data_IF_559236655634
#
_entry.id   IF_559236655634
#
_cell.length_a   1.000
_cell.length_b   1.000
_cell.length_c   1.000
_cell.angle_alpha   90.00
_cell.angle_beta   90.00
_cell.angle_gamma   90.00
#
_symmetry.space_group_name_H-M   'P 1'
#
loop_
_entity.id
_entity.type
_entity.pdbx_description
1 polymer ?
#
# COMPACT_ATOMS: atom_id res chain seq x y z
N UNK A 1 -23.26 -6.87 13.82
CA UNK A 1 -22.45 -6.71 13.36
C UNK A 1 -21.47 -7.60 14.17
N UNK A 2 -20.53 -8.19 13.94
CA UNK A 2 -19.11 -8.84 14.77
C UNK A 2 -18.50 -7.47 14.51
N UNK A 3 -18.24 -7.20 15.70
CA UNK A 3 -17.25 -5.59 16.17
C UNK A 3 -15.52 -6.79 15.15
N UNK A 4 -15.19 -7.24 15.34
CA UNK A 4 -13.91 -8.30 14.21
C UNK A 4 -14.25 -7.56 12.79
N UNK A 5 -15.48 -7.68 12.62
CA UNK A 5 -15.45 -7.69 10.93
C UNK A 5 -15.37 -6.13 10.78
N UNK A 6 -16.27 -5.42 11.25
CA UNK A 6 -16.12 -3.74 11.70
C UNK A 6 -14.31 -3.37 11.57
N UNK A 7 -13.44 -3.94 12.79
CA UNK A 7 -12.07 -3.78 12.48
C UNK A 7 -11.47 -4.17 11.41
N UNK A 8 -11.61 -5.31 10.75
CA UNK A 8 -11.12 -5.36 9.57
C UNK A 8 -10.80 -4.68 8.77
N UNK A 9 -12.28 -4.63 8.20
CA UNK A 9 -12.32 -3.79 6.73
C UNK A 9 -11.97 -2.04 6.85
N UNK A 10 -12.34 -1.80 8.41
CA UNK A 10 -11.75 -0.52 8.83
C UNK A 10 -9.92 -0.37 8.77
N UNK A 11 -9.66 -1.55 8.88
CA UNK A 11 -7.88 -1.78 9.20
C UNK A 11 -7.55 -1.80 7.87
N UNK A 12 -8.18 -2.74 6.94
CA UNK A 12 -7.33 -2.93 5.53
C UNK A 12 -7.75 -1.51 4.75
N UNK A 13 -8.77 -0.61 4.91
CA UNK A 13 -8.72 0.48 4.21
C UNK A 13 -7.95 1.51 4.41
N UNK A 14 -7.73 1.55 5.89
CA UNK A 14 -6.88 2.23 5.97
C UNK A 14 -5.41 2.23 6.21
N UNK A 15 -4.97 0.80 5.75
CA UNK A 15 -3.67 1.03 5.02
C UNK A 15 -3.72 1.15 3.57
N UNK A 16 -4.41 1.03 2.83
CA UNK A 16 -4.47 1.20 1.34
C UNK A 16 -4.73 2.90 1.45
N UNK A 17 -5.52 3.83 1.91
CA UNK A 17 -5.50 5.34 2.14
C UNK A 17 -3.84 5.89 3.08
N UNK A 18 -3.21 5.00 4.14
CA UNK A 18 -2.19 5.02 4.00
C UNK A 18 -0.62 4.91 2.91
N UNK A 19 -0.98 4.05 1.93
CA UNK A 19 0.09 3.76 0.84
C UNK A 19 -0.27 4.56 -0.05
N UNK A 20 -1.78 4.92 -0.51
CA UNK A 20 -2.25 6.21 -1.23
C UNK A 20 -1.59 7.18 -1.16
N UNK A 21 -1.38 7.82 0.48
CA UNK A 21 -1.10 9.08 0.49
C UNK A 21 0.98 8.96 -0.08
N UNK A 22 1.33 7.97 1.20
CA UNK A 22 2.79 7.84 1.22
C UNK A 22 3.09 8.03 -0.32
N UNK A 23 2.98 7.48 -1.34
CA UNK A 23 2.77 6.90 -2.61
C UNK A 23 3.02 8.66 -3.69
N UNK A 24 1.80 8.91 -3.03
CA UNK A 24 0.86 10.66 -3.15
C UNK A 24 2.12 11.77 -3.13
N UNK A 25 2.74 11.73 -1.48
CA UNK A 25 3.17 12.24 -1.03
C UNK A 25 4.87 12.66 -1.70
N UNK A 26 5.21 11.00 -2.17
CA UNK A 26 6.75 10.87 -3.00
C UNK A 26 6.80 11.58 -3.94
N UNK A 27 6.01 11.26 -4.81
CA UNK A 27 5.25 12.28 -6.10
C UNK A 27 5.27 13.10 -6.27
N UNK A 28 4.67 13.77 -5.41
CA UNK A 28 4.90 15.19 -5.33
C UNK A 28 6.05 15.80 -5.27
N UNK A 29 7.03 15.39 -4.25
CA UNK A 29 8.20 15.89 -3.71
C UNK A 29 9.46 15.49 -5.26
N UNK A 30 9.07 14.33 -5.60
CA UNK A 30 10.19 13.21 -6.72
C UNK A 30 9.99 13.69 -7.52
N UNK A 31 8.48 13.87 -8.34
CA UNK A 31 7.97 14.02 -9.52
C UNK A 31 7.80 12.30 -9.82
N UNK A 32 7.19 12.56 -11.00
CA UNK A 32 6.70 10.89 -11.59
C UNK A 32 7.99 10.05 -12.02
N UNK A 33 7.98 9.34 -10.70
CA UNK A 33 9.20 7.75 -10.37
C UNK A 33 8.36 7.05 -10.56
N UNK A 34 9.12 5.28 -11.28
CA UNK A 34 8.38 4.11 -11.20
C UNK A 34 9.15 3.86 -9.33
N UNK A 35 8.07 3.15 -8.33
CA UNK A 35 7.49 2.52 -9.36
C UNK A 35 5.65 3.01 -9.08
N UNK A 36 5.84 4.06 -7.81
CA UNK A 36 5.08 4.93 -7.76
C UNK A 36 3.61 5.55 -8.00
N UNK A 37 3.87 5.85 -9.54
CA UNK A 37 3.35 6.58 -10.27
C UNK A 37 2.41 5.44 -11.20
N UNK A 38 2.57 3.87 -10.35
CA UNK A 38 1.75 2.98 -10.84
C UNK A 38 0.90 2.13 -10.01
N UNK A 39 1.84 2.16 -8.72
CA UNK A 39 1.15 1.77 -7.47
C UNK A 39 -0.09 2.62 -7.15
N UNK A 40 -0.02 3.91 -7.02
CA UNK A 40 -0.97 4.79 -6.33
C UNK A 40 -2.33 4.52 -7.10
N UNK A 41 -2.37 4.43 -8.11
CA UNK A 41 -3.16 4.22 -9.06
C UNK A 41 -3.95 2.87 -8.73
N UNK A 42 -3.35 1.90 -8.16
CA UNK A 42 -3.43 0.23 -7.84
C UNK A 42 -4.38 0.65 -6.24
N UNK A 43 -3.46 1.50 -5.68
CA UNK A 43 -4.21 1.64 -4.47
C UNK A 43 -5.50 2.33 -4.41
N UNK A 44 -5.16 3.40 -5.16
CA UNK A 44 -6.98 3.57 -5.69
C UNK A 44 -8.37 2.69 -5.86
N UNK A 45 -7.58 1.90 -6.55
CA UNK A 45 -8.81 0.62 -7.14
C UNK A 45 -8.74 -0.29 -6.09
N UNK A 46 -7.74 -0.85 -5.05
CA UNK A 46 -8.00 -1.47 -3.70
C UNK A 46 -8.94 -0.79 -2.85
N UNK A 47 -9.00 0.48 -2.70
CA UNK A 47 -9.42 1.20 -1.69
C UNK A 47 -11.04 1.38 -2.46
N UNK A 48 -11.19 1.57 -3.99
CA UNK A 48 -12.68 1.20 -4.61
C UNK A 48 -13.39 -0.43 -4.57
N UNK A 49 -12.37 -1.63 -4.51
CA UNK A 49 -12.82 -2.68 -4.32
C UNK A 49 -13.08 -2.99 -2.93
N UNK A 50 -13.03 -2.00 -1.59
CA UNK A 50 -13.22 -2.59 -0.33
C UNK A 50 -14.56 -1.92 0.01
N UNK A 51 -14.85 -0.67 -0.67
CA UNK A 51 -15.74 -0.09 -0.55
C UNK A 51 -17.60 -0.58 -0.59
N UNK A 52 -17.40 -1.32 -1.71
CA UNK A 52 -18.90 -2.44 -1.77
C UNK A 52 -18.80 -2.86 -0.01
N UNK A 53 -18.08 -3.73 0.39
CA UNK A 53 -18.41 -5.14 1.41
C UNK A 53 -18.68 -3.52 2.42
N UNK A 54 -18.41 -2.21 2.94
CA UNK A 54 -18.59 -1.14 3.55
C UNK A 54 -19.97 -1.20 3.80
N UNK A 55 -20.75 -1.34 2.16
CA UNK A 55 -21.82 -0.91 2.19
C UNK A 55 -22.40 -1.99 2.77
N UNK A 56 -22.06 -3.27 1.75
CA UNK A 56 -22.48 -4.39 2.22
C UNK A 56 -23.10 -4.71 4.07
N UNK A 57 -21.89 -4.81 4.34
CA UNK A 57 -22.44 -5.19 6.16
C UNK A 57 -22.63 -3.95 7.06
N UNK A 58 -23.50 -2.62 5.82
CA UNK A 58 -23.85 -1.28 7.22
C UNK A 58 -22.26 -0.88 8.21
N UNK A 59 -21.33 -0.71 7.66
CA UNK A 59 -19.69 -0.32 7.94
C UNK A 59 -19.85 1.13 7.84
N UNK A 60 -19.71 2.10 8.70
CA UNK A 60 -18.90 3.26 8.12
C UNK A 60 -17.89 3.30 7.42
N UNK A 61 -17.48 4.35 6.43
CA UNK A 61 -16.05 4.35 5.89
C UNK A 61 -15.26 5.46 6.54
N UNK A 62 -14.46 4.67 7.23
CA UNK A 62 -13.51 6.15 7.91
C UNK A 62 -13.04 7.22 6.82
N UNK A 63 -12.98 7.85 7.55
CA UNK A 63 -12.28 9.36 6.61
C UNK A 63 -10.62 9.11 6.28
N UNK A 64 -10.80 9.79 5.06
CA UNK A 64 -8.94 9.51 4.84
C UNK A 64 -8.48 10.85 4.96
N UNK A 65 -7.52 10.89 5.76
CA UNK A 65 -6.84 12.44 6.50
C UNK A 65 -4.82 11.69 6.22
N UNK A 66 -5.30 10.73 5.97
CA UNK A 66 -3.88 10.40 6.03
C UNK A 66 -2.64 11.43 5.38
N UNK A 67 -2.98 11.63 4.34
CA UNK A 67 -2.12 13.23 3.44
C UNK A 67 -1.67 14.03 4.72
N UNK A 68 -2.35 14.30 5.81
CA UNK A 68 -1.68 15.21 6.56
C UNK A 68 -0.88 14.45 7.99
N UNK A 69 -0.95 12.94 7.63
CA UNK A 69 -0.09 12.25 8.48
C UNK A 69 1.25 11.93 7.56
N UNK A 70 1.55 12.41 6.74
CA UNK A 70 2.74 11.11 6.34
C UNK A 70 3.72 12.39 6.42
N UNK A 71 4.97 11.85 7.05
CA UNK A 71 6.52 12.09 6.59
C UNK A 71 7.05 11.99 5.60
N UNK A 72 7.01 12.87 4.49
CA UNK A 72 7.93 12.36 3.27
C UNK A 72 9.61 11.97 3.22
N UNK A 73 9.97 10.96 2.60
CA UNK A 73 11.49 10.52 2.64
C UNK A 73 12.14 11.23 1.99
N UNK A 74 13.36 11.40 2.67
CA UNK A 74 14.69 12.38 2.50
C UNK A 74 15.07 12.36 1.31
N UNK A 75 14.99 11.50 0.17
CA UNK A 75 15.65 10.58 -0.83
C UNK A 75 14.46 9.39 -2.06
N UNK A 76 14.77 9.07 -2.96
CA UNK A 76 14.16 8.63 -3.86
C UNK A 76 14.39 7.27 -3.31
N UNK A 77 15.85 6.23 -3.02
CA UNK A 77 15.83 5.32 -2.12
C UNK A 77 15.60 5.34 -0.95
N UNK A 78 15.43 6.26 -0.32
CA UNK A 78 14.56 5.87 1.42
C UNK A 78 12.96 5.82 1.02
N UNK A 79 12.73 6.76 -0.09
CA UNK A 79 11.20 6.29 -0.39
C UNK A 79 11.16 4.88 -0.90
N UNK A 80 11.80 4.19 -1.95
CA UNK A 80 11.69 2.96 -2.21
C UNK A 80 11.83 2.05 -1.49
N UNK A 81 12.60 2.15 -0.30
CA UNK A 81 12.64 1.06 1.24
C UNK A 81 11.12 1.38 1.97
N UNK A 82 11.26 2.65 2.08
CA UNK A 82 9.84 2.97 2.65
C UNK A 82 8.39 1.98 2.33
N UNK A 83 8.75 1.82 0.79
CA UNK A 83 7.64 1.35 0.15
C UNK A 83 7.71 -0.25 0.34
N UNK A 84 9.32 -1.21 -0.25
CA UNK A 84 9.30 -2.25 0.38
C UNK A 84 8.66 -2.95 1.81
N UNK A 85 8.81 -1.83 2.54
CA UNK A 85 8.71 -2.35 3.91
C UNK A 85 7.06 -2.06 4.54
N UNK A 86 6.52 -1.03 3.58
CA UNK A 86 5.21 -1.17 3.50
C UNK A 86 4.49 -2.22 2.96
N UNK A 87 5.13 -2.87 1.79
CA UNK A 87 4.12 -4.14 1.45
C UNK A 87 4.89 -5.21 2.31
N UNK A 88 5.85 -5.42 2.74
CA UNK A 88 5.83 -6.13 3.68
C UNK A 88 4.83 -6.64 4.99
N UNK A 89 4.57 -5.10 5.41
CA UNK A 89 3.77 -4.89 6.20
C UNK A 89 2.08 -5.63 5.92
N UNK A 90 1.51 -4.70 4.44
CA UNK A 90 0.60 -5.36 4.22
C UNK A 90 0.39 -6.41 4.03
N UNK A 91 1.41 -7.36 3.32
CA UNK A 91 1.24 -8.63 3.03
C UNK A 91 0.94 -9.52 4.33
N UNK A 92 1.50 -9.23 5.51
CA UNK A 92 1.79 -10.17 7.18
C UNK A 92 0.56 -9.41 7.47
N UNK A 93 -0.49 -8.44 6.89
CA UNK A 93 -1.77 -7.90 7.64
C UNK A 93 -2.12 -8.41 6.86
N UNK A 94 -2.81 -8.37 5.56
CA UNK A 94 -3.59 -9.14 4.83
C UNK A 94 -3.83 -11.18 5.38
N UNK A 95 -2.51 -11.50 5.66
CA UNK A 95 -2.32 -13.02 6.07
C UNK A 95 -3.31 -13.23 7.53
N UNK A 96 -2.89 -12.18 8.00
CA UNK A 96 -4.32 -11.99 9.36
C UNK A 96 -5.41 -11.56 9.48
N UNK A 97 -5.69 -10.81 8.17
CA UNK A 97 -6.72 -10.88 8.46
C UNK A 97 -7.34 -11.42 7.69
N UNK A 98 -6.97 -12.56 6.71
CA UNK A 98 -7.77 -13.38 6.20
C UNK A 98 -8.25 -14.77 6.89
N UNK A 99 -7.22 -14.85 8.08
CA UNK A 99 -7.17 -15.73 8.73
C UNK A 99 -8.80 -15.88 9.50
N UNK A 100 -8.93 -14.20 10.15
CA UNK A 100 -10.00 -13.73 10.55
C UNK A 100 -10.76 -13.47 9.98
N UNK A 101 -11.44 -13.83 8.69
CA UNK A 101 -12.34 -13.10 8.21
C UNK A 101 -13.27 -15.30 7.16
N UNK A 102 -12.75 -16.23 7.64
CA UNK A 102 -12.95 -17.30 7.07
C UNK A 102 -14.51 -17.69 7.11
N UNK A 103 -15.37 -16.74 8.00
CA UNK A 103 -16.90 -16.98 7.80
C UNK A 103 -17.39 -16.11 6.44
N UNK A 104 -16.42 -15.50 5.61
CA UNK A 104 -17.06 -14.03 5.32
C UNK A 104 -16.03 -14.37 3.63
N UNK A 105 -16.74 -15.66 2.54
CA UNK A 105 -16.46 -15.38 1.53
C UNK A 105 -15.97 -14.66 0.52
N UNK A 106 -16.85 -13.70 0.31
CA UNK A 106 -16.98 -12.27 -0.17
C UNK A 106 -15.76 -11.83 -0.09
N UNK A 107 -15.97 -10.83 1.33
CA UNK A 107 -14.63 -10.42 2.00
C UNK A 107 -12.77 -10.99 1.86
N UNK A 108 -13.26 -12.36 1.70
CA UNK A 108 -12.14 -13.17 1.74
C UNK A 108 -11.77 -13.31 0.12
N UNK A 109 -11.99 -12.96 -0.62
CA UNK A 109 -12.00 -12.90 -2.44
C UNK A 109 -11.61 -11.33 -2.45
N UNK A 110 -12.34 -10.45 -2.09
CA UNK A 110 -11.37 -8.96 -2.21
C UNK A 110 -9.97 -8.91 -1.24
N UNK A 111 -9.68 -9.02 -0.10
CA UNK A 111 -8.13 -9.64 0.68
C UNK A 111 -7.47 -10.41 0.32
N UNK A 112 -8.00 -11.23 -0.35
CA UNK A 112 -7.08 -12.25 -1.66
C UNK A 112 -6.40 -11.54 -2.46
N UNK A 113 -7.38 -10.33 -3.53
CA UNK A 113 -7.00 -9.94 -4.95
C UNK A 113 -5.74 -9.05 -4.17
N UNK A 114 -6.22 -7.84 -3.12
CA UNK A 114 -4.87 -7.08 -2.63
C UNK A 114 -3.78 -7.79 -1.99
N UNK A 115 -4.03 -8.31 -1.43
CA UNK A 115 -2.77 -9.11 -1.07
C UNK A 115 -1.63 -9.44 -2.15
N UNK A 116 -2.73 -10.27 -2.93
CA UNK A 116 -1.77 -10.74 -4.27
C UNK A 116 -1.25 -9.50 -4.81
N UNK A 117 -1.85 -8.28 -5.26
CA UNK A 117 -1.50 -7.35 -5.67
C UNK A 117 -0.11 -6.67 -5.31
N UNK A 118 -0.19 -7.09 -4.01
CA UNK A 118 1.19 -6.51 -3.16
C UNK A 118 2.03 -6.69 -3.17
N UNK A 119 1.96 -8.23 -3.27
CA UNK A 119 3.18 -9.30 -2.85
C UNK A 119 3.68 -9.87 -3.75
N UNK A 120 2.83 -9.84 -5.21
CA UNK A 120 3.72 -10.37 -6.30
C UNK A 120 3.47 -8.85 -7.46
N UNK A 121 3.06 -7.96 -7.38
CA UNK A 121 3.42 -7.03 -8.18
C UNK A 121 3.76 -5.77 -7.19
N UNK A 122 3.75 -5.23 -6.67
CA UNK A 122 3.92 -4.04 -5.44
C UNK A 122 5.60 -4.21 -4.93
N UNK A 123 5.66 -5.35 -4.48
CA UNK A 123 6.65 -5.27 -3.98
C UNK A 123 7.90 -5.90 -4.37
N UNK A 124 7.98 -6.40 -5.22
CA UNK A 124 9.16 -6.46 -6.31
C UNK A 124 9.16 -5.55 -7.19
N UNK A 125 8.40 -4.55 -7.48
CA UNK A 125 8.68 -3.31 -8.27
C UNK A 125 9.07 -2.47 -7.00
N UNK A 126 8.97 -2.47 -5.61
CA UNK A 126 9.86 -1.62 -4.87
C UNK A 126 11.16 -2.05 -4.74
N UNK A 127 11.33 -3.01 -4.58
CA UNK A 127 12.65 -3.89 -4.45
C UNK A 127 13.41 -3.59 -5.68
N UNK A 128 13.19 -4.02 -6.68
CA UNK A 128 14.06 -3.34 -8.37
C UNK A 128 14.00 -1.82 -7.99
N UNK A 129 13.05 -1.00 -7.25
CA UNK A 129 13.66 0.26 -7.44
C UNK A 129 14.87 0.59 -6.50
N UNK A 130 14.94 -0.31 -5.00
CA UNK A 130 15.94 0.02 -4.02
C UNK A 130 17.15 -0.30 -5.14
N UNK A 131 17.47 -1.50 -5.94
CA UNK A 131 18.68 -1.70 -6.73
C UNK A 131 18.93 -0.87 -7.38
N UNK A 132 17.96 -0.41 -8.31
CA UNK A 132 18.22 0.75 -9.04
C UNK A 132 18.79 1.90 -8.96
N UNK A 133 18.49 2.30 -7.47
CA UNK A 133 18.64 3.80 -6.61
C UNK A 133 19.79 3.50 -5.62
N UNK A 134 19.96 2.81 -5.46
CA UNK A 134 21.46 1.94 -4.73
C UNK A 134 22.64 1.98 -5.87
N UNK A 135 22.67 1.34 -6.90
CA UNK A 135 23.52 1.37 -7.67
C UNK A 135 23.95 2.50 -8.53
N UNK A 136 22.65 3.88 -8.55
CA UNK A 136 23.08 4.85 -9.04
C UNK A 136 23.62 5.82 -7.90
N UNK A 137 23.69 5.52 -6.81
CA UNK A 137 24.80 6.12 -6.11
C UNK A 137 25.85 5.57 -5.79
N UNK A 138 26.34 4.47 -6.53
CA UNK A 138 27.53 4.44 -6.73
C UNK A 138 28.51 4.23 -7.39
N UNK A 139 27.93 4.68 -8.31
CA UNK A 139 28.42 5.22 -10.40
C UNK A 139 28.70 6.81 -10.24
N UNK A 140 28.76 7.46 -9.25
CA UNK A 140 29.48 8.91 -9.53
C UNK A 140 30.65 9.10 -8.72
N UNK A 141 31.27 8.16 -9.13
CA UNK A 141 32.95 8.11 -8.57
C UNK A 141 33.66 7.45 -9.51
N UNK A 142 33.50 7.83 -11.03
CA UNK A 142 34.33 7.98 -12.03
C UNK A 142 34.32 9.22 -12.99
N UNK A 143 35.94 9.96 -12.87
CA UNK A 143 36.26 10.41 -13.99
C UNK A 143 35.65 11.85 -14.11
N UNK A 144 36.06 13.05 -13.66
CA UNK A 144 37.08 13.93 -13.81
C UNK A 144 38.03 14.94 -13.62
#
# INVERSE_FOLDING_TARGET
MSETLSNILIEAINDEYKARATYRAVIQKFGDIRPFINIVDAESRHINALLPLFDKYDIAIPEDDWASHIETPQSILEACRVGVEAEIGNGKMYDRLLRLTSDYPDVQHVLMQLQRASTENHLPAFQRCVEREGSQGQGRQRCQ
#
